data_IF_566661984251
#
_entry.id   IF_566661984251
#
_cell.length_a   1.000
_cell.length_b   1.000
_cell.length_c   1.000
_cell.angle_alpha   90.00
_cell.angle_beta   90.00
_cell.angle_gamma   90.00
#
_symmetry.space_group_name_H-M   'P 1'
#
loop_
_entity.id
_entity.type
_entity.pdbx_description
1 polymer ?
#
# COMPACT_ATOMS: atom_id res chain seq x y z
N UNK A 1 -19.72 -12.37 -38.90
CA UNK A 1 -18.86 -13.56 -40.09
C UNK A 1 -18.85 -14.86 -39.19
N UNK A 2 -18.58 -16.29 -39.96
CA UNK A 2 -18.90 -17.58 -39.45
C UNK A 2 -17.79 -18.33 -41.00
N UNK A 3 -16.99 -18.88 -40.09
CA UNK A 3 -15.66 -19.41 -40.87
C UNK A 3 -16.52 -20.86 -40.79
N UNK A 4 -16.15 -21.28 -41.86
CA UNK A 4 -16.79 -22.92 -42.30
C UNK A 4 -15.50 -23.65 -43.02
N UNK A 5 -14.65 -25.15 -42.63
CA UNK A 5 -14.42 -26.14 -43.18
C UNK A 5 -15.25 -26.93 -44.60
N UNK A 6 -14.38 -26.84 -45.63
CA UNK A 6 -15.12 -27.60 -46.56
C UNK A 6 -14.14 -28.73 -47.17
N UNK A 7 -14.22 -29.18 -48.12
CA UNK A 7 -13.42 -30.30 -48.64
C UNK A 7 -12.28 -29.46 -49.94
N UNK A 8 -12.69 -28.30 -50.60
CA UNK A 8 -11.44 -27.46 -50.78
C UNK A 8 -11.33 -26.55 -50.21
N UNK A 9 -11.28 -26.44 -49.19
CA UNK A 9 -10.72 -24.67 -48.30
C UNK A 9 -11.78 -24.81 -47.16
N UNK A 10 -11.47 -23.17 -46.85
CA UNK A 10 -11.94 -22.60 -45.74
C UNK A 10 -13.26 -21.80 -46.51
N UNK A 11 -14.23 -21.34 -45.60
CA UNK A 11 -15.10 -20.72 -46.63
C UNK A 11 -15.62 -19.50 -45.32
N UNK A 12 -15.63 -18.24 -45.76
CA UNK A 12 -16.20 -17.19 -44.86
C UNK A 12 -17.60 -16.81 -45.16
N UNK A 13 -18.26 -16.71 -44.48
CA UNK A 13 -19.96 -16.64 -44.29
C UNK A 13 -20.17 -15.11 -43.89
N UNK A 14 -20.69 -14.27 -44.77
CA UNK A 14 -20.94 -13.07 -44.89
C UNK A 14 -21.82 -12.67 -43.70
N UNK A 15 -22.60 -11.74 -43.36
CA UNK A 15 -24.26 -10.96 -43.20
C UNK A 15 -24.84 -11.13 -44.25
N UNK A 16 -25.82 -12.32 -44.96
CA UNK A 16 -26.23 -12.29 -45.90
C UNK A 16 -26.29 -13.84 -46.62
N UNK A 17 -26.77 -13.68 -47.84
CA UNK A 17 -26.14 -15.12 -48.49
C UNK A 17 -24.38 -14.88 -49.46
N UNK A 18 -23.43 -13.65 -48.33
CA UNK A 18 -22.25 -13.68 -49.33
C UNK A 18 -21.64 -15.12 -48.31
N UNK A 19 -20.95 -15.72 -49.72
CA UNK A 19 -19.94 -16.67 -49.54
C UNK A 19 -18.44 -16.68 -50.15
N UNK A 20 -17.47 -16.60 -49.37
CA UNK A 20 -16.21 -16.82 -50.11
C UNK A 20 -15.44 -17.41 -49.96
N UNK A 21 -14.98 -18.36 -50.79
CA UNK A 21 -14.03 -19.39 -50.77
C UNK A 21 -12.42 -18.78 -50.43
N UNK A 22 -11.94 -19.50 -49.59
CA UNK A 22 -10.73 -19.22 -49.26
C UNK A 22 -9.71 -20.44 -49.48
N UNK A 23 -8.69 -20.04 -49.83
CA UNK A 23 -8.01 -21.35 -49.87
C UNK A 23 -7.10 -21.99 -48.36
N UNK A 24 -7.03 -21.17 -47.86
CA UNK A 24 -6.27 -21.45 -46.17
C UNK A 24 -6.90 -20.75 -45.28
N UNK A 25 -6.57 -21.33 -43.69
CA UNK A 25 -7.25 -20.89 -42.83
C UNK A 25 -7.08 -18.78 -42.56
N UNK A 26 -6.02 -18.47 -42.42
CA UNK A 26 -4.79 -17.52 -42.13
C UNK A 26 -5.30 -16.41 -43.02
N UNK A 27 -5.41 -16.18 -44.22
CA UNK A 27 -6.80 -15.76 -45.49
C UNK A 27 -7.71 -15.79 -44.78
N UNK A 28 -8.64 -16.79 -44.46
CA UNK A 28 -10.13 -16.68 -43.80
C UNK A 28 -10.49 -15.85 -42.55
N UNK A 29 -8.97 -15.88 -42.02
CA UNK A 29 -9.08 -14.74 -40.82
C UNK A 29 -9.06 -13.50 -40.98
N UNK A 30 -8.14 -13.46 -41.87
CA UNK A 30 -8.33 -11.64 -42.20
C UNK A 30 -9.16 -11.22 -42.93
N UNK A 31 -9.86 -11.70 -43.89
CA UNK A 31 -11.10 -11.77 -45.00
C UNK A 31 -12.17 -10.99 -43.62
N UNK A 32 -11.98 -12.18 -42.61
CA UNK A 32 -13.53 -11.86 -41.34
C UNK A 32 -13.13 -10.61 -41.02
N UNK A 33 -11.56 -10.40 -40.48
CA UNK A 33 -11.56 -9.05 -39.54
C UNK A 33 -11.60 -7.91 -40.93
N UNK A 34 -10.93 -7.50 -42.10
CA UNK A 34 -11.40 -7.29 -42.89
C UNK A 34 -13.34 -6.52 -43.20
N UNK A 35 -13.74 -7.87 -43.32
CA UNK A 35 -15.18 -7.68 -43.25
C UNK A 35 -16.02 -7.72 -42.37
N UNK A 36 -14.75 -7.16 -40.81
CA UNK A 36 -15.84 -6.85 -39.46
C UNK A 36 -15.72 -5.41 -39.15
N UNK A 37 -14.70 -4.41 -40.26
CA UNK A 37 -14.50 -3.41 -40.09
C UNK A 37 -16.18 -2.18 -40.18
N UNK A 38 -16.80 -2.63 -40.90
CA UNK A 38 -18.00 -2.08 -41.12
C UNK A 38 -19.32 -2.19 -40.19
N UNK A 39 -18.95 -3.28 -39.27
CA UNK A 39 -20.18 -2.81 -38.01
C UNK A 39 -19.65 -2.65 -36.62
N UNK A 40 -20.69 -1.29 -36.17
CA UNK A 40 -20.17 -0.73 -35.33
C UNK A 40 -20.33 -1.42 -33.79
N UNK A 41 -19.36 -1.36 -33.01
CA UNK A 41 -19.26 -2.25 -32.03
C UNK A 41 -20.32 -2.26 -30.70
N UNK A 42 -20.72 -3.38 -30.55
CA UNK A 42 -21.70 -3.51 -29.81
C UNK A 42 -21.09 -2.79 -28.16
N UNK A 43 -22.18 -2.19 -27.85
CA UNK A 43 -21.88 -1.05 -26.84
C UNK A 43 -21.27 -2.11 -25.32
N UNK A 44 -19.94 -1.32 -24.80
CA UNK A 44 -19.42 -1.45 -23.44
C UNK A 44 -20.18 -2.73 -22.48
N UNK A 45 -19.67 -3.91 -23.07
CA UNK A 45 -20.24 -4.79 -21.89
C UNK A 45 -20.41 -4.23 -20.14
N UNK A 46 -22.18 -4.82 -20.43
CA UNK A 46 -22.52 -4.50 -19.33
C UNK A 46 -21.77 -4.89 -18.27
N UNK A 47 -20.62 -4.06 -17.44
CA UNK A 47 -20.05 -5.10 -16.25
C UNK A 47 -20.74 -6.27 -15.71
N UNK A 48 -20.21 -7.28 -16.29
CA UNK A 48 -20.09 -8.50 -15.32
C UNK A 48 -19.33 -8.19 -13.97
N UNK A 49 -20.86 -7.86 -13.47
CA UNK A 49 -20.39 -8.17 -11.57
C UNK A 49 -20.02 -10.12 -11.35
N UNK A 50 -19.27 -10.71 -12.18
CA UNK A 50 -18.74 -12.28 -11.92
C UNK A 50 -18.83 -11.91 -10.48
N UNK A 51 -19.30 -12.21 -9.58
CA UNK A 51 -19.39 -12.40 -7.92
C UNK A 51 -18.23 -13.53 -8.03
N UNK A 52 -17.07 -12.64 -7.92
CA UNK A 52 -15.60 -13.24 -7.84
C UNK A 52 -15.56 -14.93 -7.18
N UNK A 53 -15.47 -15.64 -7.56
CA UNK A 53 -15.48 -17.39 -7.35
C UNK A 53 -14.79 -16.96 -5.68
N UNK A 54 -15.42 -18.06 -5.04
CA UNK A 54 -14.93 -18.18 -3.16
C UNK A 54 -13.30 -18.50 -3.19
N UNK A 55 -12.82 -19.35 -4.17
CA UNK A 55 -11.35 -19.22 -4.51
C UNK A 55 -10.73 -18.14 -4.93
N UNK A 56 -11.50 -17.38 -5.28
CA UNK A 56 -10.96 -15.78 -6.29
C UNK A 56 -11.04 -14.60 -5.11
N UNK A 57 -11.69 -14.88 -4.42
CA UNK A 57 -11.80 -14.05 -3.13
C UNK A 57 -11.17 -14.05 -2.18
N UNK A 58 -10.65 -15.16 -1.63
CA UNK A 58 -9.78 -15.96 -0.81
C UNK A 58 -8.70 -16.09 -1.06
N UNK A 59 -8.16 -15.99 -2.29
CA UNK A 59 -6.88 -15.29 -3.19
C UNK A 59 -6.91 -14.10 -2.71
N UNK A 60 -7.93 -13.05 -3.66
CA UNK A 60 -7.52 -11.73 -3.28
C UNK A 60 -7.12 -10.96 -1.69
N UNK A 61 -7.66 -11.64 -0.72
CA UNK A 61 -7.82 -11.56 0.81
C UNK A 61 -6.64 -11.84 1.20
N UNK A 62 -5.90 -13.12 0.59
CA UNK A 62 -4.51 -13.52 1.24
C UNK A 62 -3.60 -12.39 0.59
N UNK A 63 -3.32 -11.96 -0.81
CA UNK A 63 -2.50 -10.74 -1.14
C UNK A 63 -2.74 -9.61 -0.08
N UNK A 64 -3.96 -9.22 -0.34
CA UNK A 64 -4.24 -7.96 0.79
C UNK A 64 -3.57 -8.08 1.99
N UNK A 65 -3.86 -9.50 2.69
CA UNK A 65 -3.28 -8.97 3.97
C UNK A 65 -1.73 -9.45 3.74
N UNK A 66 -1.48 -10.44 2.84
CA UNK A 66 -0.01 -9.94 2.77
C UNK A 66 0.97 -8.89 3.06
N UNK A 67 -0.17 -8.06 1.67
CA UNK A 67 0.41 -6.80 1.58
C UNK A 67 0.30 -6.18 3.16
N UNK A 68 -0.71 -6.11 3.94
CA UNK A 68 -1.19 -5.10 5.02
C UNK A 68 0.40 -5.82 6.07
N UNK A 69 0.58 -6.99 6.23
CA UNK A 69 1.44 -7.72 7.04
C UNK A 69 2.93 -6.93 6.92
N UNK A 70 3.33 -6.96 5.24
CA UNK A 70 4.57 -6.56 5.00
C UNK A 70 4.71 -4.64 4.96
N UNK A 71 3.89 -4.04 5.04
CA UNK A 71 3.36 -2.79 5.22
C UNK A 71 3.26 -1.89 6.81
N UNK A 72 2.83 -3.60 7.33
CA UNK A 72 3.18 -2.92 9.25
C UNK A 72 4.78 -3.48 9.35
N UNK A 73 5.63 -4.58 8.68
CA UNK A 73 6.66 -4.67 9.71
C UNK A 73 8.16 -3.56 9.45
N UNK A 74 8.07 -2.56 7.80
CA UNK A 74 8.35 -1.52 7.52
C UNK A 74 8.15 -0.17 8.54
N UNK A 75 6.97 -0.04 9.12
CA UNK A 75 6.19 1.06 9.89
C UNK A 75 6.97 0.28 11.48
N UNK A 76 6.52 -1.00 12.23
CA UNK A 76 7.48 -1.19 13.27
C UNK A 76 8.82 -0.94 13.36
N UNK A 77 9.54 -1.74 12.17
CA UNK A 77 10.80 -1.49 12.01
C UNK A 77 11.48 0.40 11.93
N UNK A 78 10.77 0.96 11.21
CA UNK A 78 10.92 2.83 11.61
C UNK A 78 10.80 3.00 12.94
N UNK A 79 9.83 2.46 13.77
CA UNK A 79 9.09 2.82 14.76
C UNK A 79 10.44 2.64 16.07
N UNK A 80 10.82 1.54 15.98
CA UNK A 80 12.02 1.17 16.42
C UNK A 80 13.38 1.78 16.62
N UNK A 81 13.68 2.33 15.01
CA UNK A 81 15.02 2.73 14.88
C UNK A 81 14.74 4.46 15.15
N UNK A 82 13.46 5.21 15.28
CA UNK A 82 12.78 6.35 15.71
C UNK A 82 13.38 6.39 17.67
N UNK A 83 12.68 5.23 17.83
CA UNK A 83 12.43 5.31 19.38
C UNK A 83 14.31 5.05 19.98
N UNK A 84 14.85 4.41 19.24
CA UNK A 84 16.58 4.19 19.65
C UNK A 84 16.91 5.47 19.72
N UNK A 85 17.33 6.15 18.11
CA UNK A 85 17.84 6.97 17.57
C UNK A 85 17.55 8.88 18.58
N UNK A 86 16.23 8.46 19.33
CA UNK A 86 16.00 9.53 19.81
C UNK A 86 15.44 9.41 21.23
N UNK A 87 15.85 8.28 21.55
CA UNK A 87 15.06 7.76 23.18
C UNK A 87 14.30 8.18 23.68
N UNK A 88 13.14 7.71 22.55
CA UNK A 88 11.62 7.73 22.97
C UNK A 88 11.25 6.93 23.02
N UNK A 89 9.61 6.57 23.36
CA UNK A 89 8.99 5.64 23.87
C UNK A 89 8.48 5.62 22.41
N UNK A 90 8.10 3.75 21.88
CA UNK A 90 7.84 3.85 20.80
C UNK A 90 6.22 4.53 20.22
N UNK A 91 5.37 4.30 21.51
CA UNK A 91 4.60 5.56 21.01
C UNK A 91 4.47 6.66 20.36
N UNK A 92 5.26 7.50 21.15
CA UNK A 92 5.75 8.84 20.81
C UNK A 92 6.40 8.56 19.77
N UNK A 93 7.15 7.71 18.68
CA UNK A 93 8.02 7.82 17.78
C UNK A 93 7.25 7.34 16.81
N UNK A 94 6.06 6.83 16.80
CA UNK A 94 4.55 6.44 15.78
C UNK A 94 4.05 7.89 15.89
N UNK A 95 4.01 8.82 17.10
CA UNK A 95 3.08 10.16 16.89
C UNK A 95 4.05 10.80 15.93
N UNK A 96 5.09 11.11 16.27
CA UNK A 96 6.23 11.89 15.70
C UNK A 96 6.02 11.58 13.83
N UNK A 97 6.14 9.82 13.69
CA UNK A 97 6.34 9.49 12.27
C UNK A 97 4.73 9.82 11.52
N UNK A 98 3.83 9.52 12.45
CA UNK A 98 2.82 10.04 11.72
C UNK A 98 2.41 11.70 11.51
N UNK A 99 2.88 12.20 12.70
CA UNK A 99 2.63 13.90 12.52
C UNK A 99 3.75 14.58 11.41
N UNK A 100 4.43 13.92 10.82
CA UNK A 100 5.53 14.34 10.20
C UNK A 100 5.25 13.88 8.64
N UNK A 101 4.20 12.67 8.41
CA UNK A 101 4.07 12.43 7.22
C UNK A 101 2.68 13.82 6.74
N UNK A 102 1.84 13.57 7.94
CA UNK A 102 0.54 14.69 7.40
C UNK A 102 1.30 16.05 7.34
N UNK A 103 1.98 16.33 7.39
CA UNK A 103 2.03 17.83 7.76
C UNK A 103 2.87 17.73 6.09
N UNK A 104 3.48 16.75 5.67
CA UNK A 104 3.82 16.72 4.67
C UNK A 104 2.80 16.45 3.32
N UNK A 105 1.96 15.63 3.58
CA UNK A 105 0.72 15.47 2.87
C UNK A 105 1.27 13.88 2.21
N UNK A 106 1.94 12.60 3.01
CA UNK A 106 2.81 11.73 2.71
C UNK A 106 2.33 10.86 3.87
N UNK A 107 2.00 9.27 2.68
CA UNK A 107 1.42 8.09 3.79
C UNK A 107 3.05 7.90 4.52
N UNK A 108 2.37 7.39 5.60
CA UNK A 108 3.74 7.11 6.83
C UNK A 108 4.07 5.68 6.30
N UNK A 109 3.66 5.21 5.10
CA UNK A 109 4.52 3.58 5.05
C UNK A 109 5.80 4.18 4.13
N UNK A 110 5.35 5.12 3.10
CA UNK A 110 7.02 5.66 2.72
C UNK A 110 7.80 6.43 3.35
N UNK A 111 7.53 6.91 4.43
CA UNK A 111 8.17 7.80 5.37
C UNK A 111 8.81 6.99 5.98
N UNK A 112 8.13 5.68 6.70
CA UNK A 112 8.60 4.58 7.39
C UNK A 112 9.69 3.85 6.68
N UNK A 113 9.58 3.55 5.16
CA UNK A 113 10.83 3.31 4.55
C UNK A 113 11.95 3.86 4.39
N UNK A 114 11.87 5.21 4.13
CA UNK A 114 12.80 6.12 4.05
C UNK A 114 13.85 6.39 5.51
N UNK A 115 12.95 6.16 6.50
CA UNK A 115 13.46 5.79 8.07
C UNK A 115 14.61 4.74 8.30
N UNK A 116 14.18 3.09 7.81
CA UNK A 116 14.69 2.15 7.49
C UNK A 116 15.65 2.29 6.70
N UNK A 117 15.44 2.84 5.47
CA UNK A 117 16.80 3.07 4.66
C UNK A 117 17.83 4.01 4.62
N UNK A 118 17.22 5.04 5.85
CA UNK A 118 18.76 5.95 6.11
C UNK A 118 19.40 5.29 6.92
N UNK A 119 19.35 3.60 8.26
CA UNK A 119 20.03 3.47 8.88
C UNK A 119 21.32 2.62 7.97
N UNK A 120 20.87 2.56 6.98
CA UNK A 120 22.05 1.65 5.96
C UNK A 120 22.64 2.84 5.07
N UNK A 121 22.08 3.84 4.73
CA UNK A 121 22.35 5.40 4.04
C UNK A 121 22.64 6.58 5.02
N UNK A 122 23.67 6.73 5.48
CA UNK A 122 23.34 7.91 6.33
C UNK A 122 23.39 9.13 5.22
N UNK A 123 23.38 9.07 4.05
CA UNK A 123 22.95 10.28 3.14
C UNK A 123 21.31 10.47 2.46
N UNK A 124 20.65 9.51 3.05
CA UNK A 124 19.80 9.58 2.88
C UNK A 124 18.79 10.81 4.20
N UNK A 125 18.38 11.69 3.94
CA UNK A 125 18.26 12.96 4.86
C UNK A 125 16.72 12.67 5.42
N UNK A 126 16.74 12.51 6.39
CA UNK A 126 15.07 12.06 7.03
C UNK A 126 14.84 13.53 7.41
N UNK A 127 12.94 14.28 6.83
CA UNK A 127 12.86 15.52 7.17
C UNK A 127 12.81 15.74 8.36
N UNK A 128 12.48 16.76 8.60
CA UNK A 128 11.95 17.73 9.83
C UNK A 128 12.40 17.07 11.22
N UNK A 129 11.51 16.91 12.24
CA UNK A 129 11.55 15.90 13.61
C UNK A 129 12.27 14.85 13.67
N UNK A 130 12.38 14.00 12.27
CA UNK A 130 12.73 12.46 12.54
C UNK A 130 14.46 12.14 11.80
N UNK A 131 15.03 13.76 10.84
CA UNK A 131 16.48 13.17 11.08
C UNK A 131 17.10 14.32 11.99
N UNK A 132 16.66 14.96 12.96
CA UNK A 132 17.09 15.80 13.74
C UNK A 132 17.63 15.39 15.10
N UNK A 133 18.59 15.45 15.50
CA UNK A 133 19.75 15.31 16.63
C UNK A 133 18.62 16.18 17.50
N UNK A 134 18.38 15.59 18.85
CA UNK A 134 17.50 16.53 20.28
C UNK A 134 17.79 17.53 20.18
N UNK A 135 17.25 18.91 19.48
CA UNK A 135 17.37 19.62 19.93
C UNK A 135 17.29 20.05 21.61
N UNK A 136 18.12 21.01 22.08
CA UNK A 136 18.26 21.40 23.49
C UNK A 136 17.10 21.94 24.20
N UNK A 137 15.73 21.19 24.23
CA UNK A 137 14.61 21.97 24.33
C UNK A 137 13.61 20.89 24.56
N UNK A 138 13.35 19.37 24.79
CA UNK A 138 12.48 18.80 24.84
C UNK A 138 12.73 17.62 26.13
N UNK A 139 13.81 17.68 27.33
CA UNK A 139 14.02 17.43 28.38
C UNK A 139 12.68 17.66 29.35
N UNK A 140 11.07 18.05 29.08
CA UNK A 140 10.59 17.85 30.48
C UNK A 140 8.55 17.37 29.99
N UNK A 141 9.05 16.18 30.08
CA UNK A 141 7.71 15.24 30.19
C UNK A 141 7.72 15.08 31.65
N UNK A 142 6.70 15.80 32.25
CA UNK A 142 6.47 15.00 33.83
C UNK A 142 6.28 13.63 34.36
N UNK A 143 7.19 13.27 35.13
CA UNK A 143 7.64 11.37 35.51
C UNK A 143 6.48 11.78 36.93
N UNK A 144 5.69 10.57 36.55
CA UNK A 144 4.72 10.51 37.89
C UNK A 144 5.34 10.61 39.35
N UNK A 145 4.43 11.46 40.16
CA UNK A 145 4.80 11.79 41.41
C UNK A 145 6.20 11.09 42.09
N UNK A 146 7.01 11.38 42.83
CA UNK A 146 7.86 11.29 43.70
C UNK A 146 7.59 11.79 44.85
N UNK A 147 6.19 11.14 45.69
CA UNK A 147 5.97 12.36 46.77
C UNK A 147 6.93 12.80 47.86
N UNK A 148 6.69 13.86 48.54
CA UNK A 148 8.34 13.92 49.30
C UNK A 148 7.57 13.40 50.84
N UNK A 149 8.90 13.38 51.37
CA UNK A 149 9.03 11.95 52.58
C UNK A 149 8.32 12.98 53.62
N UNK A 150 7.48 12.53 54.54
CA UNK A 150 7.41 13.95 55.77
C UNK A 150 8.69 14.08 56.84
N UNK A 151 8.87 14.66 56.97
CA UNK A 151 10.28 15.42 58.25
C UNK A 151 9.29 15.05 59.21
N UNK A 152 9.80 14.49 60.56
CA UNK A 152 9.91 14.35 61.64
C UNK A 152 9.63 15.41 62.32
N UNK A 153 8.59 15.23 63.12
CA UNK A 153 8.39 16.17 64.46
C UNK A 153 9.77 16.52 65.36
N UNK A 154 9.58 18.26 65.55
CA UNK A 154 10.77 18.60 66.95
C UNK A 154 10.51 18.35 68.11
N UNK A 155 10.74 17.70 69.26
CA UNK A 155 10.62 17.58 70.56
C UNK A 155 10.48 19.08 71.04
N UNK A 156 9.35 19.05 71.75
CA UNK A 156 8.76 20.09 73.20
C UNK A 156 10.17 19.78 73.94
N UNK A 157 10.42 21.31 74.19
CA UNK A 157 11.31 21.32 75.63
C UNK A 157 9.56 21.01 77.24
N UNK A 158 10.13 20.35 78.06
CA UNK A 158 9.91 19.75 79.00
C UNK A 158 10.03 21.20 80.24
N UNK A 159 9.31 21.71 80.58
CA UNK A 159 9.67 22.56 81.87
C UNK A 159 9.26 22.09 83.16
N UNK A 160 10.34 22.50 83.91
CA UNK A 160 10.10 22.44 85.47
C UNK A 160 9.35 22.28 86.37
#
# INVERSE_FOLDING_TARGET
MRLRRTGAGWVVEGPGTDVRPVGDLISAMVLADLLAEDLNPPGRPRRADRELGEIEKLRLSVVQLEHALASRVIVEQAIGVLAERHHIKPRDAFERLRRTARGMGRRVHDLARQVVESVSDPRIALPGELGGRPGPGAAAGPGPGTAPRPTPPRPTPTRH
#
